data_IF_315607637104
#
_entry.id   IF_315607637104
#
_cell.length_a   1.000
_cell.length_b   1.000
_cell.length_c   1.000
_cell.angle_alpha   90.00
_cell.angle_beta   90.00
_cell.angle_gamma   90.00
#
_symmetry.space_group_name_H-M   'P 1'
#
loop_
_entity.id
_entity.type
_entity.pdbx_description
1 polymer ?
#
# COMPACT_ATOMS: atom_id res chain seq x y z
N UNK A 1 4.02 -8.07 26.62
CA UNK A 1 2.68 -7.55 27.25
C UNK A 1 1.15 -7.77 25.84
N UNK A 2 2.02 -6.50 25.04
CA UNK A 2 1.14 -5.93 24.05
C UNK A 2 0.99 -6.96 23.00
N UNK A 3 2.38 -7.19 22.61
CA UNK A 3 2.18 -8.23 21.20
C UNK A 3 2.30 -9.90 21.11
N UNK A 4 1.23 -10.06 21.99
CA UNK A 4 1.10 -11.13 22.47
C UNK A 4 -0.29 -10.92 22.67
N UNK A 5 -0.95 -9.69 22.89
CA UNK A 5 -2.40 -9.43 22.94
C UNK A 5 -2.98 -8.99 21.26
N UNK A 6 -2.39 -8.83 20.49
CA UNK A 6 -2.25 -8.66 19.63
C UNK A 6 -2.61 -9.81 18.23
N UNK A 7 -1.08 -10.47 18.58
CA UNK A 7 -0.98 -11.68 17.99
C UNK A 7 -2.29 -13.18 18.34
N UNK A 8 -2.95 -12.73 19.59
CA UNK A 8 -3.89 -13.37 19.93
C UNK A 8 -5.09 -12.56 19.67
N UNK A 9 -5.46 -11.51 18.97
CA UNK A 9 -6.78 -10.99 18.63
C UNK A 9 -6.89 -11.36 16.97
N UNK A 10 -5.53 -10.76 16.59
CA UNK A 10 -5.71 -11.57 14.71
C UNK A 10 -6.04 -12.95 14.67
N UNK A 11 -4.93 -14.01 15.48
CA UNK A 11 -5.35 -15.15 15.17
C UNK A 11 -6.99 -15.60 16.06
N UNK A 12 -7.23 -15.02 16.78
CA UNK A 12 -8.51 -15.05 17.37
C UNK A 12 -9.84 -14.63 15.96
N UNK A 13 -9.30 -13.45 15.78
CA UNK A 13 -10.52 -12.86 14.62
C UNK A 13 -10.38 -13.70 13.16
N UNK A 14 -9.21 -14.17 13.10
CA UNK A 14 -8.82 -15.44 12.02
C UNK A 14 -9.47 -16.78 11.92
N UNK A 15 -9.86 -17.43 13.68
CA UNK A 15 -10.25 -18.73 13.91
C UNK A 15 -11.60 -18.85 14.64
N UNK A 16 -12.01 -17.41 15.29
CA UNK A 16 -13.66 -17.59 15.67
C UNK A 16 -14.55 -16.43 15.20
N UNK A 17 -14.26 -16.11 13.93
CA UNK A 17 -14.98 -15.29 12.76
C UNK A 17 -15.96 -16.02 12.04
N UNK A 18 -16.91 -16.91 12.63
CA UNK A 18 -17.74 -17.47 11.57
C UNK A 18 -17.94 -17.14 10.00
N UNK A 19 -16.90 -18.39 9.42
CA UNK A 19 -16.63 -18.69 8.22
C UNK A 19 -17.78 -18.97 7.18
N UNK A 20 -17.54 -17.70 6.27
CA UNK A 20 -18.51 -17.82 5.30
C UNK A 20 -17.34 -18.14 3.91
N UNK A 21 -16.65 -19.35 3.00
CA UNK A 21 -16.42 -19.42 2.18
C UNK A 21 -16.94 -20.29 1.69
N UNK A 22 -17.33 -19.98 0.36
CA UNK A 22 -17.31 -20.88 -1.18
C UNK A 22 -16.52 -21.61 -1.52
N UNK A 23 -17.12 -22.92 -1.88
CA UNK A 23 -16.37 -24.82 -2.21
C UNK A 23 -16.08 -24.26 -3.66
N UNK A 24 -14.52 -24.63 -4.17
CA UNK A 24 -13.77 -25.14 -5.24
C UNK A 24 -13.79 -26.63 -5.36
N UNK A 25 -15.08 -26.94 -6.04
CA UNK A 25 -15.13 -28.52 -6.16
C UNK A 25 -14.18 -29.23 -7.38
N UNK A 26 -13.53 -27.88 -8.06
CA UNK A 26 -12.68 -28.76 -9.71
C UNK A 26 -10.93 -29.16 -8.78
N UNK A 27 -11.02 -28.97 -7.11
CA UNK A 27 -9.61 -29.29 -6.96
C UNK A 27 -10.12 -30.54 -5.32
N UNK A 28 -11.28 -31.22 -5.85
CA UNK A 28 -11.47 -32.14 -4.85
C UNK A 28 -11.08 -33.51 -5.53
N UNK A 29 -9.96 -33.91 -4.62
CA UNK A 29 -9.12 -34.76 -4.94
C UNK A 29 -7.78 -34.42 -5.73
N UNK A 30 -7.12 -33.41 -5.67
CA UNK A 30 -6.24 -32.72 -5.41
C UNK A 30 -5.11 -33.14 -4.45
N UNK A 31 -3.92 -33.49 -4.93
CA UNK A 31 -3.31 -34.38 -3.85
C UNK A 31 -2.46 -33.11 -3.37
N UNK A 32 -2.00 -33.00 -1.84
CA UNK A 32 -1.23 -31.81 -1.31
C UNK A 32 -0.05 -31.50 -2.09
N UNK A 33 0.72 -32.08 -2.83
CA UNK A 33 2.13 -32.15 -3.83
C UNK A 33 1.28 -31.19 -4.61
N UNK A 34 0.29 -31.57 -5.42
CA UNK A 34 -0.13 -30.48 -6.46
C UNK A 34 -0.47 -29.68 -5.80
N UNK A 35 -1.23 -28.87 -5.14
CA UNK A 35 -1.74 -27.75 -4.30
C UNK A 35 -0.58 -26.80 -4.23
N UNK A 36 0.79 -27.61 -3.67
CA UNK A 36 2.09 -26.93 -3.27
C UNK A 36 3.05 -26.35 -5.07
N UNK A 37 2.67 -27.26 -5.52
CA UNK A 37 3.21 -27.13 -7.00
C UNK A 37 2.50 -26.04 -7.68
N UNK A 38 1.24 -25.55 -7.71
CA UNK A 38 0.39 -24.84 -7.95
C UNK A 38 0.80 -23.14 -7.33
N UNK A 39 1.18 -23.70 -5.83
CA UNK A 39 1.27 -22.12 -5.18
C UNK A 39 2.86 -21.98 -5.35
N UNK A 40 4.01 -23.39 -5.83
CA UNK A 40 5.52 -22.33 -6.55
C UNK A 40 4.99 -21.79 -7.35
N UNK A 41 4.48 -22.50 -8.44
CA UNK A 41 4.57 -21.68 -10.34
C UNK A 41 3.79 -20.19 -9.68
N UNK A 42 2.76 -19.76 -8.84
CA UNK A 42 2.39 -18.53 -8.72
C UNK A 42 3.09 -18.00 -7.74
N UNK A 43 4.44 -18.32 -6.61
CA UNK A 43 5.39 -17.61 -6.48
C UNK A 43 5.92 -17.04 -7.33
N UNK A 44 7.06 -17.92 -8.63
CA UNK A 44 7.90 -17.77 -9.05
C UNK A 44 6.94 -16.80 -10.10
N UNK A 45 6.38 -17.01 -10.84
CA UNK A 45 5.69 -16.13 -11.62
C UNK A 45 5.69 -14.85 -11.18
N UNK A 46 4.73 -14.48 -9.82
CA UNK A 46 4.69 -13.28 -8.89
C UNK A 46 5.97 -12.14 -8.93
N UNK A 47 7.43 -12.71 -8.92
CA UNK A 47 8.44 -12.88 -8.24
C UNK A 47 9.42 -13.01 -9.50
N UNK A 48 9.09 -13.07 -10.59
CA UNK A 48 10.05 -13.07 -11.21
C UNK A 48 10.98 -12.34 -11.47
N UNK A 49 11.30 -11.16 -11.60
CA UNK A 49 11.92 -9.80 -11.38
C UNK A 49 12.72 -9.91 -10.36
N UNK A 50 12.44 -10.03 -9.02
CA UNK A 50 12.90 -9.96 -7.76
C UNK A 50 13.82 -11.46 -7.43
N UNK A 51 13.61 -12.21 -8.23
CA UNK A 51 14.58 -13.73 -8.41
C UNK A 51 15.58 -13.33 -9.46
N UNK A 52 15.35 -12.48 -9.96
CA UNK A 52 16.64 -12.37 -11.57
C UNK A 52 16.23 -13.47 -12.40
N UNK A 53 14.79 -13.90 -12.50
CA UNK A 53 14.28 -14.87 -14.12
C UNK A 53 15.03 -16.11 -13.15
N UNK A 54 15.57 -16.63 -12.10
CA UNK A 54 15.55 -18.13 -11.32
C UNK A 54 14.77 -18.01 -10.53
N UNK A 55 14.01 -19.23 -10.99
CA UNK A 55 12.86 -19.62 -9.58
C UNK A 55 13.20 -20.49 -8.70
N UNK A 56 12.37 -20.18 -8.02
CA UNK A 56 12.45 -20.97 -6.42
C UNK A 56 13.44 -22.03 -6.71
N UNK A 57 14.33 -22.90 -6.29
CA UNK A 57 14.93 -23.83 -5.81
C UNK A 57 14.22 -24.46 -4.75
N UNK A 58 14.59 -25.63 -4.88
CA UNK A 58 13.73 -26.78 -3.95
C UNK A 58 13.86 -26.26 -2.65
N UNK A 59 15.13 -25.95 -1.86
CA UNK A 59 15.64 -25.87 -0.58
C UNK A 59 15.13 -24.18 -0.38
N UNK A 60 14.76 -23.68 -1.53
CA UNK A 60 14.12 -21.89 -0.89
C UNK A 60 12.96 -21.86 -1.08
N UNK A 61 12.06 -22.82 -1.85
CA UNK A 61 11.04 -23.24 -1.83
C UNK A 61 10.42 -24.04 -0.81
N UNK A 62 11.32 -24.87 0.31
CA UNK A 62 10.96 -25.54 1.40
C UNK A 62 11.25 -24.64 2.25
N UNK A 63 11.69 -23.62 2.14
CA UNK A 63 12.17 -22.57 3.57
C UNK A 63 10.85 -21.68 3.04
N UNK A 64 10.18 -21.51 2.38
CA UNK A 64 8.93 -20.40 2.35
C UNK A 64 8.10 -21.11 2.73
N UNK A 65 8.02 -23.03 2.21
CA UNK A 65 6.81 -23.56 3.09
C UNK A 65 6.87 -23.85 4.65
N UNK A 66 8.11 -23.35 5.24
CA UNK A 66 8.43 -23.80 6.53
C UNK A 66 8.08 -22.77 7.50
N UNK A 67 8.60 -21.54 6.37
CA UNK A 67 8.35 -19.92 7.28
C UNK A 67 6.62 -19.96 6.93
N UNK A 68 5.95 -20.03 6.25
CA UNK A 68 4.11 -20.26 6.31
C UNK A 68 3.80 -21.31 6.88
N UNK A 69 3.77 -21.56 8.29
CA UNK A 69 3.04 -22.50 9.10
C UNK A 69 1.77 -22.25 8.58
N UNK A 70 1.32 -23.45 7.33
CA UNK A 70 -0.19 -23.43 7.22
C UNK A 70 -0.59 -25.00 8.01
N UNK A 71 -1.90 -25.57 8.65
CA UNK A 71 -1.44 -26.79 9.88
C UNK A 71 -2.36 -28.11 8.21
N UNK A 72 -2.60 -27.03 6.94
CA UNK A 72 -2.56 -28.39 6.16
C UNK A 72 -2.44 -27.86 4.52
N UNK A 73 -2.52 -28.34 4.11
CA UNK A 73 -2.05 -28.52 2.35
C UNK A 73 -3.49 -28.06 1.84
N UNK A 74 -4.58 -28.00 2.24
CA UNK A 74 -5.70 -27.66 2.03
C UNK A 74 -5.82 -26.30 1.87
N UNK A 75 -5.34 -25.56 3.04
CA UNK A 75 -5.59 -23.59 3.59
C UNK A 75 -4.42 -23.38 2.26
N UNK A 76 -3.40 -24.05 1.93
CA UNK A 76 -2.72 -23.49 0.90
C UNK A 76 -3.30 -23.57 -0.73
N UNK A 77 -4.64 -24.09 -0.97
CA UNK A 77 -5.02 -24.30 -2.09
C UNK A 77 -6.10 -23.03 -2.51
N UNK A 78 -6.89 -22.75 -1.27
CA UNK A 78 -7.78 -21.75 -1.22
C UNK A 78 -6.77 -20.56 -1.62
N UNK A 79 -5.79 -20.18 -1.57
CA UNK A 79 -5.59 -18.71 -1.89
C UNK A 79 -5.15 -18.64 -3.24
N UNK A 80 -4.62 -19.64 -4.21
CA UNK A 80 -4.58 -20.01 -5.34
C UNK A 80 -6.09 -20.03 -6.75
N UNK A 81 -6.84 -19.87 -6.36
CA UNK A 81 -8.05 -20.17 -6.98
C UNK A 81 -8.82 -18.73 -8.00
N UNK A 82 -8.04 -17.38 -7.68
CA UNK A 82 -9.00 -16.39 -7.91
C UNK A 82 -8.42 -15.39 -8.86
N UNK A 83 -7.53 -16.36 -10.13
CA UNK A 83 -6.94 -15.09 -10.64
C UNK A 83 -8.27 -15.05 -12.34
N UNK A 84 -8.45 -14.06 -12.84
CA UNK A 84 -8.93 -13.39 -13.92
C UNK A 84 -10.59 -12.94 -13.33
N UNK A 85 -10.59 -11.62 -13.48
CA UNK A 85 -12.08 -10.79 -13.69
C UNK A 85 -12.94 -10.83 -12.68
N UNK A 86 -13.21 -11.91 -11.76
CA UNK A 86 -13.83 -11.93 -10.57
C UNK A 86 -14.74 -10.79 -10.30
N UNK A 87 -15.59 -10.14 -10.33
CA UNK A 87 -16.30 -9.01 -9.58
C UNK A 87 -15.93 -9.33 -8.39
N UNK A 88 -15.11 -10.37 -7.73
CA UNK A 88 -15.30 -10.97 -6.07
C UNK A 88 -13.69 -11.18 -5.64
N UNK A 89 -13.33 -10.51 -4.41
CA UNK A 89 -12.01 -10.45 -4.25
C UNK A 89 -11.88 -12.11 -4.14
N UNK A 90 -10.72 -12.27 -4.21
CA UNK A 90 -9.73 -13.95 -3.65
C UNK A 90 -10.02 -14.10 -2.11
N UNK A 91 -9.55 -13.07 -1.55
CA UNK A 91 -9.45 -13.09 -0.24
C UNK A 91 -10.54 -11.20 0.32
N UNK A 92 -11.73 -12.21 1.25
CA UNK A 92 -12.89 -11.38 2.05
C UNK A 92 -13.10 -11.56 3.04
N UNK A 93 -13.70 -10.51 3.89
CA UNK A 93 -14.11 -10.79 5.35
C UNK A 93 -15.42 -11.21 5.12
N UNK A 94 -15.86 -11.82 6.47
CA UNK A 94 -16.85 -12.40 6.18
C UNK A 94 -18.20 -11.41 6.45
N UNK A 95 -19.48 -11.75 5.54
CA UNK A 95 -20.31 -10.89 5.25
C UNK A 95 -20.50 -9.92 4.81
N UNK A 96 -19.66 -9.73 3.91
CA UNK A 96 -19.50 -9.40 2.47
C UNK A 96 -19.80 -10.30 1.24
N UNK A 97 -21.13 -10.19 0.64
CA UNK A 97 -21.13 -11.11 -0.87
C UNK A 97 -21.15 -10.42 -2.41
N UNK A 98 -21.61 -8.98 -2.07
CA UNK A 98 -22.03 -8.44 -2.94
C UNK A 98 -20.80 -8.26 -3.88
N UNK A 99 -20.61 -7.97 -5.44
CA UNK A 99 -19.90 -8.10 -6.40
C UNK A 99 -19.35 -6.56 -5.85
N UNK A 100 -17.83 -6.59 -6.17
CA UNK A 100 -17.07 -5.15 -6.22
C UNK A 100 -17.21 -4.84 -7.91
N UNK A 101 -17.51 -3.41 -7.62
CA UNK A 101 -17.91 -2.58 -9.11
C UNK A 101 -16.34 -1.87 -9.77
N UNK A 102 -16.03 -1.60 -11.00
CA UNK A 102 -15.47 -0.78 -11.63
C UNK A 102 -15.19 0.41 -11.46
N UNK A 103 -14.70 1.30 -10.94
CA UNK A 103 -14.72 2.45 -11.17
C UNK A 103 -13.71 3.26 -11.17
N UNK A 104 -13.19 4.39 -12.30
CA UNK A 104 -12.08 5.15 -12.67
C UNK A 104 -11.76 5.76 -11.44
N UNK A 105 -10.26 6.10 -11.22
CA UNK A 105 -9.74 6.82 -10.07
C UNK A 105 -10.23 8.34 -9.92
N UNK A 106 -10.69 8.80 -10.85
CA UNK A 106 -11.68 9.86 -11.26
C UNK A 106 -12.73 9.80 -10.33
N UNK A 107 -13.28 9.46 -10.01
CA UNK A 107 -14.76 8.77 -9.16
C UNK A 107 -14.48 8.67 -7.75
N UNK A 108 -13.23 8.61 -7.45
CA UNK A 108 -12.53 8.41 -5.82
C UNK A 108 -12.95 9.92 -4.59
N UNK A 109 -12.78 10.84 -5.69
CA UNK A 109 -12.69 12.37 -5.33
C UNK A 109 -13.75 13.39 -6.05
N UNK A 110 -14.25 14.15 -5.16
CA UNK A 110 -15.12 15.34 -6.27
C UNK A 110 -13.76 16.79 -6.33
N UNK A 111 -12.92 16.63 -5.75
CA UNK A 111 -12.28 17.42 -6.19
C UNK A 111 -10.64 17.21 -6.24
N UNK A 112 -10.24 17.50 -7.12
CA UNK A 112 -8.61 17.00 -7.49
C UNK A 112 -7.65 18.62 -7.55
N UNK A 113 -6.78 18.39 -7.32
CA UNK A 113 -5.60 19.47 -7.08
C UNK A 113 -4.23 19.22 -7.74
N UNK A 114 -3.43 19.86 -9.02
CA UNK A 114 -2.39 19.79 -8.65
C UNK A 114 -1.28 21.08 -8.07
N UNK A 115 -0.26 20.20 -7.96
CA UNK A 115 0.52 21.31 -7.19
C UNK A 115 1.47 22.41 -7.92
N UNK A 116 2.09 23.09 -6.87
CA UNK A 116 2.61 24.18 -7.71
C UNK A 116 4.18 24.98 -6.60
N UNK A 117 5.10 25.01 -7.41
CA UNK A 117 6.54 25.48 -6.09
C UNK A 117 6.63 27.16 -6.23
N UNK A 118 6.06 27.47 -5.52
CA UNK A 118 6.61 29.00 -4.64
C UNK A 118 7.78 29.67 -5.87
N UNK A 119 8.38 30.50 -5.96
CA UNK A 119 9.92 31.31 -6.56
C UNK A 119 10.41 30.76 -5.12
N UNK A 120 11.77 29.98 -5.42
CA UNK A 120 12.43 29.87 -4.47
C UNK A 120 13.41 30.85 -3.92
N UNK A 121 13.42 32.19 -4.70
CA UNK A 121 14.33 32.99 -4.50
C UNK A 121 13.54 34.00 -3.61
N UNK A 122 12.03 34.24 -3.71
CA UNK A 122 11.37 34.97 -2.72
C UNK A 122 11.32 34.23 -1.02
N UNK A 123 12.13 34.56 -0.84
CA UNK A 123 12.20 34.26 0.77
C UNK A 123 10.93 34.14 1.87
N UNK A 124 10.29 35.08 1.74
CA UNK A 124 8.85 35.41 2.45
C UNK A 124 7.74 34.39 1.63
N UNK A 125 7.87 33.71 0.92
CA UNK A 125 7.02 32.50 0.78
C UNK A 125 7.34 31.17 1.50
N UNK A 126 8.68 31.28 2.15
CA UNK A 126 8.50 29.69 3.19
C UNK A 126 9.20 30.40 4.22
N UNK A 127 8.67 31.21 4.87
CA UNK A 127 8.22 31.64 6.15
C UNK A 127 6.98 31.71 6.75
N UNK A 128 6.53 30.49 6.68
CA UNK A 128 4.52 29.71 6.84
C UNK A 128 4.60 28.82 7.75
N UNK A 129 3.64 28.26 7.90
CA UNK A 129 3.13 27.36 8.57
C UNK A 129 2.20 26.11 7.63
N UNK A 130 1.97 26.44 6.26
CA UNK A 130 1.35 25.37 5.69
C UNK A 130 2.56 24.47 5.24
N UNK A 131 2.55 23.37 5.09
CA UNK A 131 3.15 22.11 4.85
C UNK A 131 3.25 22.30 3.04
N UNK A 132 4.68 22.05 2.70
CA UNK A 132 4.79 22.33 1.27
C UNK A 132 5.34 21.18 0.66
N UNK A 133 4.97 19.76 0.51
CA UNK A 133 5.53 18.83 0.21
C UNK A 133 6.40 18.30 -1.56
N UNK A 134 7.08 17.45 -1.51
CA UNK A 134 8.10 17.61 -2.55
C UNK A 134 8.38 15.74 -2.58
N UNK A 135 8.26 15.38 -3.78
CA UNK A 135 8.44 13.71 -3.64
C UNK A 135 9.59 13.14 -2.95
N UNK A 136 10.53 14.28 -2.58
CA UNK A 136 11.78 13.57 -1.50
C UNK A 136 11.10 13.55 -0.05
N UNK A 137 9.87 13.87 0.29
CA UNK A 137 9.20 14.02 1.60
C UNK A 137 8.59 12.74 1.48
N UNK A 138 8.52 11.90 0.35
CA UNK A 138 8.27 11.00 1.06
C UNK A 138 8.25 9.42 0.43
N UNK A 139 8.35 8.09 0.91
CA UNK A 139 9.21 6.85 0.66
C UNK A 139 7.95 6.21 -0.15
N UNK A 140 8.60 5.23 -1.09
CA UNK A 140 7.82 4.53 -1.77
C UNK A 140 6.69 3.75 -1.11
N UNK A 141 7.52 2.66 -0.39
CA UNK A 141 6.54 1.72 0.73
C UNK A 141 5.75 1.95 1.83
N UNK A 142 6.15 3.32 2.43
CA UNK A 142 5.42 4.25 3.41
C UNK A 142 4.58 4.97 2.75
N UNK A 143 3.00 4.76 3.24
CA UNK A 143 1.96 5.70 2.86
C UNK A 143 1.42 6.70 3.80
N UNK A 144 1.83 6.11 5.39
CA UNK A 144 1.76 6.99 6.19
C UNK A 144 2.38 8.04 7.11
N UNK A 145 4.40 8.15 6.66
CA UNK A 145 5.16 8.38 7.32
C UNK A 145 5.42 9.85 6.22
N UNK A 146 5.18 11.26 6.73
CA UNK A 146 5.79 12.34 5.76
C UNK A 146 6.84 12.96 6.27
N UNK A 147 7.82 13.50 6.03
CA UNK A 147 8.80 14.15 6.00
C UNK A 147 8.41 15.54 5.88
N UNK A 148 8.18 16.30 6.85
CA UNK A 148 7.95 17.87 6.87
C UNK A 148 8.87 18.79 7.15
N UNK A 149 9.60 19.24 5.99
CA UNK A 149 11.21 20.13 6.33
C UNK A 149 10.76 21.01 5.52
N UNK A 150 9.87 21.70 5.01
CA UNK A 150 9.44 23.14 4.05
C UNK A 150 7.80 23.12 4.64
N UNK A 151 7.88 24.66 4.68
CA UNK A 151 6.47 25.31 4.97
C UNK A 151 6.46 26.82 4.12
N UNK A 152 5.16 27.15 3.61
CA UNK A 152 4.85 28.34 3.09
C UNK A 152 3.91 29.12 3.63
N UNK A 153 3.49 30.08 3.28
CA UNK A 153 2.81 31.33 3.25
C UNK A 153 1.62 31.27 2.89
N UNK A 154 0.17 31.77 3.26
CA UNK A 154 -0.73 32.09 2.23
C UNK A 154 -0.41 33.00 1.40
N UNK A 155 0.40 33.90 1.56
CA UNK A 155 1.11 34.67 0.38
C UNK A 155 1.81 34.33 -0.41
N UNK A 156 2.11 33.20 -0.63
CA UNK A 156 3.01 31.92 -1.56
C UNK A 156 1.64 32.03 -2.28
N UNK A 157 0.28 30.83 -1.54
CA UNK A 157 -0.72 30.41 -2.08
C UNK A 157 -1.40 31.61 -3.04
N UNK A 158 -1.46 32.58 -2.54
CA UNK A 158 -2.32 33.79 -3.39
C UNK A 158 -1.46 34.57 -4.79
N UNK A 159 0.06 34.24 -4.49
CA UNK A 159 0.68 35.12 -5.72
C UNK A 159 1.57 34.08 -6.17
N UNK A 160 1.29 32.70 -6.05
CA UNK A 160 2.25 31.43 -7.23
C UNK A 160 0.98 30.38 -7.90
N UNK A 161 1.62 29.48 -8.17
CA UNK A 161 1.07 28.10 -8.51
C UNK A 161 0.43 27.52 -7.98
N UNK A 162 1.14 27.33 -6.64
CA UNK A 162 1.17 26.40 -5.28
C UNK A 162 -0.44 26.71 -5.15
N UNK A 163 -1.23 25.75 -3.99
CA UNK A 163 -2.64 25.34 -4.28
C UNK A 163 -2.69 25.06 -2.59
N UNK A 164 -3.79 25.70 -1.90
CA UNK A 164 -4.32 25.23 -0.28
C UNK A 164 -4.99 23.78 -0.82
N UNK A 165 -4.27 22.52 -0.22
CA UNK A 165 -5.29 21.44 -0.70
C UNK A 165 -5.91 20.91 0.78
N UNK A 166 -7.08 20.84 0.74
CA UNK A 166 -7.87 20.26 2.35
C UNK A 166 -6.95 19.48 3.14
N UNK A 167 -7.12 18.91 4.70
CA UNK A 167 -6.87 17.91 5.30
C UNK A 167 -7.59 16.74 4.79
N UNK A 168 -6.97 15.43 5.14
CA UNK A 168 -7.94 14.13 5.11
C UNK A 168 -7.63 14.12 2.75
N UNK A 169 -6.65 14.98 2.53
CA UNK A 169 -6.74 14.36 1.16
C UNK A 169 -5.90 13.42 0.85
N UNK A 170 -5.41 12.66 -0.18
CA UNK A 170 -4.43 11.55 -0.25
C UNK A 170 -3.60 12.42 -1.61
N UNK A 171 -2.39 12.67 -1.51
CA UNK A 171 -1.77 13.39 -2.23
C UNK A 171 -0.51 12.39 -2.84
N UNK A 172 -0.37 12.11 -4.43
CA UNK A 172 0.42 11.22 -5.68
C UNK A 172 1.10 11.56 -6.08
N UNK A 173 2.48 11.44 -5.85
CA UNK A 173 3.46 11.40 -6.81
C UNK A 173 3.32 10.70 -8.48
N UNK A 174 3.30 12.03 -9.33
CA UNK A 174 3.04 11.42 -10.61
C UNK A 174 4.43 11.37 -11.57
N UNK A 175 5.50 12.32 -11.35
CA UNK A 175 6.45 12.07 -12.10
C UNK A 175 8.03 11.49 -11.53
N UNK A 176 8.43 12.15 -11.17
CA UNK A 176 9.61 11.49 -10.08
C UNK A 176 9.60 10.93 -9.09
N UNK A 177 9.65 9.70 -8.82
CA UNK A 177 9.28 8.91 -7.50
C UNK A 177 7.94 8.31 -7.72
N UNK A 178 7.36 8.03 -8.86
CA UNK A 178 6.05 7.01 -9.09
C UNK A 178 5.90 5.96 -8.05
N UNK A 179 5.20 5.31 -7.40
CA UNK A 179 5.01 4.37 -6.44
C UNK A 179 4.61 5.16 -5.00
N UNK A 180 5.17 6.83 -4.84
CA UNK A 180 4.96 6.97 -3.44
C UNK A 180 3.70 7.89 -3.01
N UNK A 181 2.58 7.96 -2.27
CA UNK A 181 1.85 8.73 -2.27
C UNK A 181 1.43 8.51 -0.31
N UNK A 182 0.70 9.18 -0.22
CA UNK A 182 0.34 9.87 1.45
C UNK A 182 -1.17 10.24 1.41
N UNK A 183 -1.86 9.90 2.73
CA UNK A 183 -2.71 10.33 2.96
C UNK A 183 -2.14 11.78 4.38
N UNK A 184 -2.77 12.91 3.80
CA UNK A 184 -2.21 14.09 4.33
C UNK A 184 -3.70 14.50 5.24
N UNK A 185 -3.76 14.48 6.99
CA UNK A 185 -4.07 14.71 7.84
C UNK A 185 -4.75 16.19 8.11
N UNK A 186 -3.93 16.71 7.74
CA UNK A 186 -4.03 18.47 7.69
C UNK A 186 -3.62 19.13 6.39
N UNK A 187 -4.25 20.78 6.40
CA UNK A 187 -4.29 21.38 4.85
C UNK A 187 -2.91 21.49 4.67
N UNK A 188 -2.23 21.34 3.54
CA UNK A 188 -1.40 21.62 2.82
C UNK A 188 -1.14 21.64 1.46
N UNK A 189 0.42 22.38 0.89
CA UNK A 189 0.47 22.30 -0.79
C UNK A 189 1.78 21.46 -1.14
N UNK A 190 1.80 21.21 -2.18
CA UNK A 190 2.92 20.01 -2.81
C UNK A 190 3.76 20.71 -4.42
N UNK A 191 4.84 19.98 -4.61
CA UNK A 191 4.98 20.30 -6.04
C UNK A 191 4.32 20.49 -7.17
N UNK A 192 4.68 20.60 -8.32
CA UNK A 192 4.04 20.38 -8.94
C UNK A 192 3.92 18.70 -9.99
N UNK A 193 4.48 17.98 -9.12
CA UNK A 193 5.03 16.13 -9.45
C UNK A 193 3.74 15.74 -8.61
N UNK A 194 2.87 16.15 -8.11
CA UNK A 194 1.40 15.41 -7.65
C UNK A 194 0.48 15.76 -8.32
N UNK A 195 -0.48 14.77 -8.12
CA UNK A 195 -2.08 14.64 -8.19
C UNK A 195 -2.60 14.47 -6.76
N UNK A 196 -3.52 15.62 -6.32
CA UNK A 196 -4.38 15.43 -4.60
C UNK A 196 -5.37 15.09 -5.13
N UNK A 197 -5.86 14.10 -4.00
CA UNK A 197 -7.86 14.04 -4.33
C UNK A 197 -8.12 14.13 -3.01
N UNK A 198 -9.33 14.93 -2.64
CA UNK A 198 -10.29 15.72 -2.04
C UNK A 198 -11.49 15.02 -1.80
N UNK A 199 -11.82 15.51 -0.97
CA UNK A 199 -13.28 15.02 -0.89
C UNK A 199 -13.38 13.83 -1.38
N UNK A 200 -13.11 12.68 -0.15
CA UNK A 200 -13.35 11.28 -1.35
C UNK A 200 -14.43 11.26 -0.83
N UNK A 201 -15.34 9.89 -2.25
CA UNK A 201 -16.50 9.53 -2.18
C UNK A 201 -15.91 7.89 -1.79
N UNK A 202 -14.96 7.77 -1.25
CA UNK A 202 -14.36 6.69 -0.72
C UNK A 202 -13.80 6.39 0.28
N UNK A 203 -13.91 5.47 1.15
CA UNK A 203 -13.27 5.59 3.04
C UNK A 203 -11.47 5.76 2.47
N UNK A 204 -10.95 6.54 2.93
CA UNK A 204 -9.44 7.52 2.81
C UNK A 204 -8.76 5.97 3.12
N UNK A 205 -8.62 5.14 3.88
CA UNK A 205 -7.68 4.07 4.00
C UNK A 205 -7.86 3.22 2.82
N UNK A 206 -9.18 2.79 2.43
CA UNK A 206 -9.26 1.94 1.39
C UNK A 206 -8.71 2.47 0.11
N UNK A 207 -9.04 3.95 -0.29
CA UNK A 207 -8.41 4.59 -1.24
C UNK A 207 -6.95 5.01 -1.15
N UNK A 208 -6.70 5.29 -0.37
CA UNK A 208 -5.10 5.50 0.13
C UNK A 208 -4.61 3.67 -0.53
N UNK A 209 -4.84 2.57 0.08
CA UNK A 209 -4.11 1.53 -0.48
C UNK A 209 -4.60 1.10 -1.59
N UNK A 210 -6.09 1.15 -1.85
CA UNK A 210 -6.45 1.00 -3.26
C UNK A 210 -5.43 1.86 -4.17
N UNK A 211 -5.07 2.90 -4.06
CA UNK A 211 -4.87 3.66 -5.18
C UNK A 211 -2.95 2.99 -5.14
N UNK A 212 -2.31 3.07 -3.84
CA UNK A 212 -1.35 2.29 -3.42
C UNK A 212 -0.53 1.01 -4.72
N UNK A 213 -1.69 0.15 -4.42
CA UNK A 213 -1.85 -0.72 -5.08
C UNK A 213 -1.92 -0.79 -6.93
N UNK A 214 -2.50 -0.07 -7.45
CA UNK A 214 -2.60 0.32 -8.27
C UNK A 214 -1.10 0.82 -9.11
N UNK A 215 -0.52 1.73 -8.28
CA UNK A 215 0.31 2.57 -8.51
C UNK A 215 2.20 1.29 -8.77
N UNK A 216 1.64 0.39 -7.90
CA UNK A 216 2.89 -0.88 -7.57
C UNK A 216 2.44 -1.47 -8.90
N UNK A 217 1.10 -1.55 -9.27
CA UNK A 217 1.09 -2.46 -10.52
C UNK A 217 1.42 -1.78 -11.61
N UNK A 218 1.45 -1.00 -11.76
CA UNK A 218 1.90 0.54 -13.15
C UNK A 218 3.43 0.54 -13.04
N UNK A 219 3.52 0.73 -12.29
CA UNK A 219 5.63 0.51 -12.13
C UNK A 219 6.32 -1.02 -12.81
N UNK A 220 5.42 -1.61 -12.16
CA UNK A 220 6.22 -3.63 -12.85
C UNK A 220 5.67 -3.48 -14.49
N UNK A 221 4.98 -2.93 -15.13
CA UNK A 221 4.17 -2.37 -16.32
C UNK A 221 5.43 -1.44 -16.77
N UNK A 222 6.48 -0.67 -16.21
CA UNK A 222 6.82 0.04 -17.15
C UNK A 222 8.00 -0.27 -16.97
N UNK A 223 9.01 -0.87 -16.06
CA UNK A 223 10.37 -1.73 -16.24
C UNK A 223 10.68 -2.21 -17.36
N UNK A 224 11.53 -1.40 -18.15
CA UNK A 224 11.56 -1.73 -19.45
C UNK A 224 11.32 -0.46 -20.68
N UNK A 225 10.87 0.22 -20.11
CA UNK A 225 11.06 1.57 -21.07
C UNK A 225 11.93 2.63 -20.15
N UNK A 226 12.61 4.13 -20.96
CA UNK A 226 12.96 5.49 -19.96
C UNK A 226 11.58 5.27 -19.28
N UNK A 227 12.10 5.66 -17.91
CA UNK A 227 11.41 6.22 -16.69
C UNK A 227 10.38 7.31 -17.19
N UNK A 228 9.40 7.25 -18.11
CA UNK A 228 8.35 8.45 -18.12
C UNK A 228 6.93 7.94 -17.16
N UNK A 229 7.54 9.25 -16.40
CA UNK A 229 6.13 9.76 -14.98
C UNK A 229 4.86 8.99 -15.70
N UNK A 230 4.36 9.12 -15.12
CA UNK A 230 2.07 9.16 -15.22
C UNK A 230 1.57 10.22 -15.50
N UNK A 231 1.58 10.63 -16.20
CA UNK A 231 0.39 12.12 -16.69
C UNK A 231 -1.15 11.87 -15.00
N UNK A 232 -1.25 13.45 -14.76
CA UNK A 232 -2.16 13.01 -14.35
C UNK A 232 -4.04 12.84 -15.04
N UNK A 233 -3.69 12.98 -16.17
CA UNK A 233 -4.86 12.48 -16.85
C UNK A 233 -4.79 11.23 -17.50
N UNK A 234 -3.70 10.51 -17.72
CA UNK A 234 -3.95 8.74 -17.25
C UNK A 234 -3.88 8.26 -16.18
N UNK A 235 -3.30 9.03 -14.80
CA UNK A 235 -3.60 8.46 -13.51
C UNK A 235 -5.32 8.57 -13.29
N UNK A 236 -5.86 9.42 -13.86
CA UNK A 236 -7.74 9.46 -13.49
C UNK A 236 -8.27 8.84 -14.23
N UNK A 237 -7.84 8.32 -15.69
CA UNK A 237 -8.59 6.97 -16.02
C UNK A 237 -8.49 5.90 -15.75
N UNK A 238 -7.17 5.54 -14.82
CA UNK A 238 -7.21 4.10 -14.58
C UNK A 238 -8.37 3.47 -13.93
N UNK A 239 -8.32 2.38 -13.68
CA UNK A 239 -9.75 1.61 -13.73
C UNK A 239 -9.26 0.41 -12.17
N UNK A 240 -9.92 1.01 -11.13
CA UNK A 240 -10.01 0.06 -9.81
C UNK A 240 -11.18 -0.37 -9.30
N UNK A 241 -11.07 -1.71 -9.08
CA UNK A 241 -12.07 -2.56 -8.61
C UNK A 241 -12.36 -2.31 -6.82
N UNK A 242 -13.68 -1.49 -6.67
CA UNK A 242 -14.16 -1.50 -5.43
C UNK A 242 -15.53 -2.29 -4.93
N UNK A 243 -15.52 -2.44 -3.44
CA UNK A 243 -16.42 -3.11 -3.29
C UNK A 243 -17.73 -1.49 -2.86
N UNK A 244 -18.73 -2.16 -3.20
CA UNK A 244 -19.88 -1.10 -3.31
C UNK A 244 -20.64 -0.86 -1.78
N UNK A 245 -20.29 -1.85 -0.97
CA UNK A 245 -20.12 -1.37 0.59
C UNK A 245 -19.18 -0.72 1.55
N UNK A 246 -20.02 0.51 1.82
CA UNK A 246 -18.58 1.26 2.59
C UNK A 246 -18.28 0.73 3.83
N UNK A 247 -18.92 0.16 4.44
CA UNK A 247 -18.43 -1.02 5.94
C UNK A 247 -16.96 -1.89 5.11
N UNK A 248 -16.99 -2.24 4.13
CA UNK A 248 -16.32 -3.48 3.96
C UNK A 248 -14.41 -2.38 3.20
N UNK A 249 -14.95 -1.40 2.54
CA UNK A 249 -13.97 -0.37 2.57
C UNK A 249 -13.11 0.28 3.56
N UNK A 250 -14.22 0.10 4.88
CA UNK A 250 -13.81 0.53 6.33
C UNK A 250 -12.71 -0.36 7.01
N UNK A 251 -13.08 -1.57 6.22
CA UNK A 251 -12.31 -2.91 6.98
C UNK A 251 -11.43 -3.04 6.49
N UNK A 252 -11.42 -2.90 5.25
CA UNK A 252 -9.75 -3.04 4.35
C UNK A 252 -9.18 -2.59 4.62
N UNK A 253 -9.52 -0.93 4.55
CA UNK A 253 -8.24 0.20 5.09
C UNK A 253 -7.79 0.32 6.57
N UNK A 254 -8.69 -0.01 7.38
CA UNK A 254 -8.22 -0.48 8.66
C UNK A 254 -7.27 -1.68 9.07
N UNK A 255 -7.45 -2.87 8.53
CA UNK A 255 -6.52 -3.69 8.61
C UNK A 255 -5.63 -3.32 7.62
N UNK A 256 -4.93 -2.73 6.44
CA UNK A 256 -4.41 -2.41 5.97
C UNK A 256 -3.15 -1.61 6.72
N UNK A 257 -4.10 -0.69 7.36
CA UNK A 257 -3.82 0.84 8.12
C UNK A 257 -2.96 -0.34 9.49
N UNK A 258 -3.45 -1.20 9.67
CA UNK A 258 -2.99 -1.95 11.08
C UNK A 258 -1.25 -2.62 10.52
N UNK A 259 -1.89 -3.42 9.79
CA UNK A 259 -0.31 -4.28 9.10
C UNK A 259 0.54 -3.38 9.12
N UNK A 260 0.60 -1.67 8.30
CA UNK A 260 1.75 -1.00 8.05
C UNK A 260 2.37 -0.43 10.00
N UNK A 261 1.03 -0.32 10.61
CA UNK A 261 1.61 0.09 11.83
C UNK A 261 2.36 -1.49 12.93
N UNK A 262 2.24 -1.91 12.47
CA UNK A 262 2.85 -3.24 12.97
C UNK A 262 4.28 -3.33 12.30
N UNK A 263 4.56 -3.48 11.32
CA UNK A 263 5.88 -3.58 10.51
C UNK A 263 6.79 -2.29 10.87
N UNK A 264 6.24 -1.20 11.07
CA UNK A 264 6.93 0.22 11.36
C UNK A 264 7.00 -0.17 13.00
N UNK A 265 6.09 -0.30 13.63
CA UNK A 265 6.73 -0.81 15.06
C UNK A 265 8.06 -1.92 15.46
N UNK A 266 7.93 -2.98 14.36
CA UNK A 266 8.98 -4.50 14.32
C UNK A 266 9.85 -3.54 13.86
N UNK A 267 10.23 -3.08 13.03
CA UNK A 267 11.33 -2.37 12.62
C UNK A 267 12.17 -1.59 13.31
N UNK A 268 11.54 -0.91 14.47
CA UNK A 268 12.29 -0.09 14.90
C UNK A 268 12.62 -0.83 16.52
N UNK A 269 11.87 -1.86 16.66
CA UNK A 269 12.34 -2.88 17.71
C UNK A 269 13.57 -3.72 17.19
N UNK A 270 13.73 -3.97 15.90
CA UNK A 270 14.75 -4.64 15.02
C UNK A 270 16.32 -3.49 15.34
N UNK A 271 15.82 -2.38 14.97
CA UNK A 271 17.12 -1.45 14.64
C UNK A 271 17.62 -1.15 16.21
N UNK A 272 16.54 -0.94 17.57
CA UNK A 272 17.32 -0.87 18.92
C UNK A 272 18.12 -1.63 19.28
N UNK A 273 17.71 -2.78 19.21
CA UNK A 273 18.31 -4.60 19.37
C UNK A 273 19.99 -4.28 18.71
N UNK A 274 19.38 -3.97 17.38
CA UNK A 274 20.85 -4.00 16.49
C UNK A 274 22.08 -3.14 16.99
N UNK A 275 21.61 -1.56 17.88
CA UNK A 275 21.97 -0.33 18.65
C UNK A 275 22.73 -1.38 19.91
N UNK A 276 21.82 -1.87 20.43
CA UNK A 276 22.20 -2.54 21.59
C UNK A 276 23.13 -3.64 21.38
N UNK A 277 23.12 -4.72 20.34
CA UNK A 277 24.11 -5.60 20.33
C UNK A 277 25.57 -4.58 19.91
N UNK A 278 25.68 -3.81 19.36
CA UNK A 278 26.37 -2.94 19.01
C UNK A 278 27.73 -2.30 20.13
N UNK A 279 26.32 -2.06 21.37
CA UNK A 279 26.98 -1.67 22.44
C UNK A 279 27.03 -2.57 23.26
N UNK A 280 26.85 -3.30 23.43
CA UNK A 280 27.38 -4.75 23.93
C UNK A 280 29.08 -4.99 23.23
N UNK A 281 29.18 -5.67 22.33
CA UNK A 281 30.05 -5.80 21.27
C UNK A 281 31.38 -4.83 21.62
N UNK A 282 30.69 -3.79 21.68
CA UNK A 282 31.61 -2.20 22.04
C UNK A 282 32.19 -2.78 23.62
N UNK A 283 31.58 -2.52 24.55
CA UNK A 283 31.83 -2.79 25.91
C UNK A 283 32.66 -4.23 26.02
N UNK A 284 32.16 -5.16 25.87
CA UNK A 284 32.59 -6.26 25.75
C UNK A 284 33.85 -6.71 25.15
N UNK A 285 34.58 -6.08 24.25
CA UNK A 285 35.69 -6.76 23.30
C UNK A 285 35.68 -5.13 23.03
N UNK A 286 36.22 -3.74 24.00
CA UNK A 286 37.15 -2.86 24.34
C UNK A 286 38.12 -3.48 25.33
#
# INVERSE_FOLDING_TARGET
>A
MLELAFEKEVVKTLTTGSNQWVERKDLYGATPDQLWANFRDKLNNNNYAKLQGHPLTDTEFNQVKRAIEFPTPYEAAKLLAAENGSKFPQLRFAGFADAWEQRKLSDFSKTTYGGGTPKTAVTEYWDGNIPWIQSSNLTVDDVQEVNLDKFITDNAIKNSAAKLIPANSIAIVTRVGVGKLTLMKQEFATSQDFLSLSELHVDEQFGLYSIYKLLQKELNNIQGTSIKGMTKADLLTKDIMIPVEKDEQIKIGSFFKQLDHLITLHQRKLEKLQELKKGYLQKMFC
#
